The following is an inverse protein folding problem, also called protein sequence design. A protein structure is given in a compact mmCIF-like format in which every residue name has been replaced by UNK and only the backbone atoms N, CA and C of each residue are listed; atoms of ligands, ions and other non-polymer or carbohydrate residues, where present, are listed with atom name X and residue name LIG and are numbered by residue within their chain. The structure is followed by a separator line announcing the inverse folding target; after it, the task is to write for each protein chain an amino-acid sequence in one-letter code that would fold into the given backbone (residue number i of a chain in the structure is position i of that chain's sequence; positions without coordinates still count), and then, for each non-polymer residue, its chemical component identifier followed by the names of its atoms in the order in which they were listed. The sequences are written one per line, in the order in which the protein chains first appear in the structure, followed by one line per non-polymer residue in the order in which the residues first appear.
data_IF_686142393599
#
_entry.id   IF_686142393599
#
_cell.length_a   1.000
_cell.length_b   1.000
_cell.length_c   1.000
_cell.angle_alpha   90.00
_cell.angle_beta   90.00
_cell.angle_gamma   90.00
#
_symmetry.space_group_name_H-M   'P 1'
#
loop_
_entity.id
_entity.type
_entity.pdbx_description
1 polymer ?
#
# COMPACT_ATOMS: atom_id res chain seq x y z
N UNK A 1 -12.59 -11.51 -4.53
CA UNK A 1 -13.05 -10.24 -4.72
C UNK A 1 -12.83 -9.41 -4.63
N UNK A 2 -12.59 -8.18 -5.56
CA UNK A 2 -11.75 -7.45 -5.90
C UNK A 2 -10.68 -7.37 -7.01
N UNK A 3 -10.83 -6.83 -7.85
CA UNK A 3 -9.89 -6.87 -9.01
C UNK A 3 -8.90 -6.52 -9.26
N UNK A 4 -8.05 -5.41 -8.13
CA UNK A 4 -6.87 -4.69 -7.75
C UNK A 4 -5.49 -5.80 -7.71
N UNK A 5 -4.34 -5.07 -7.47
CA UNK A 5 -3.28 -6.10 -7.75
C UNK A 5 -3.30 -7.50 -6.98
N UNK A 6 -3.92 -7.06 -5.61
CA UNK A 6 -3.67 -8.37 -4.38
C UNK A 6 -4.66 -9.64 -5.21
N UNK A 7 -5.82 -8.80 -5.31
CA UNK A 7 -7.35 -10.10 -5.96
C UNK A 7 -6.81 -11.00 -7.31
N UNK A 8 -5.89 -9.92 -8.33
CA UNK A 8 -5.93 -9.84 -9.51
C UNK A 8 -4.61 -11.24 -9.25
N UNK A 9 -3.65 -11.11 -8.32
CA UNK A 9 -2.21 -12.14 -8.46
C UNK A 9 -2.80 -13.55 -7.52
N UNK A 10 -3.70 -13.25 -6.68
CA UNK A 10 -4.84 -14.45 -6.47
C UNK A 10 -5.43 -15.09 -6.87
N UNK A 11 -6.34 -14.69 -8.23
CA UNK A 11 -7.27 -15.28 -9.02
C UNK A 11 -6.34 -16.21 -10.36
N UNK A 12 -5.10 -15.25 -10.59
CA UNK A 12 -4.22 -15.70 -11.40
C UNK A 12 -3.92 -17.30 -11.08
N UNK A 13 -3.30 -17.17 -10.01
CA UNK A 13 -2.47 -18.30 -9.28
C UNK A 13 -3.44 -19.53 -9.20
N UNK A 14 -4.96 -19.22 -8.62
CA UNK A 14 -5.27 -20.16 -8.56
C UNK A 14 -6.07 -21.01 -9.55
N UNK A 15 -6.36 -19.94 -10.80
CA UNK A 15 -7.19 -20.21 -11.54
C UNK A 15 -6.43 -21.61 -12.88
N UNK A 16 -4.74 -21.53 -12.09
CA UNK A 16 -4.11 -22.79 -13.20
C UNK A 16 -4.47 -24.05 -12.73
N UNK A 17 -5.46 -24.17 -11.53
CA UNK A 17 -5.91 -25.42 -11.20
C UNK A 17 -7.11 -25.49 -10.11
N UNK A 18 -7.38 -24.37 -10.78
CA UNK A 18 -8.89 -24.66 -9.42
C UNK A 18 -10.58 -24.11 -10.52
N UNK A 19 -11.74 -23.77 -10.32
CA UNK A 19 -12.54 -22.96 -10.84
C UNK A 19 -12.37 -21.59 -10.19
N UNK A 20 -12.22 -20.32 -10.49
CA UNK A 20 -12.34 -19.37 -9.71
C UNK A 20 -12.66 -18.07 -10.37
N UNK A 21 -13.68 -17.62 -9.63
CA UNK A 21 -14.54 -16.52 -10.04
C UNK A 21 -14.06 -15.12 -9.85
N UNK A 22 -13.50 -13.72 -10.31
CA UNK A 22 -12.99 -13.01 -9.32
C UNK A 22 -14.18 -11.79 -10.48
N UNK A 23 -14.70 -11.20 -8.97
CA UNK A 23 -15.56 -9.95 -8.95
C UNK A 23 -14.97 -8.56 -9.07
N UNK A 24 -15.26 -7.99 -9.58
CA UNK A 24 -14.65 -6.62 -9.83
C UNK A 24 -15.76 -5.51 -9.67
N UNK A 25 -15.95 -4.56 -8.55
CA UNK A 25 -17.41 -3.54 -8.85
C UNK A 25 -17.19 -2.95 -9.45
N UNK A 26 -15.91 -2.45 -10.35
CA UNK A 26 -15.84 -1.37 -11.38
C UNK A 26 -16.17 -1.95 -12.78
N UNK A 27 -16.39 -1.52 -13.88
CA UNK A 27 -16.53 -1.88 -15.12
C UNK A 27 -15.27 -2.08 -16.04
N UNK A 28 -14.47 -1.37 -15.35
CA UNK A 28 -13.13 -1.19 -15.49
C UNK A 28 -12.23 -1.29 -14.52
N UNK A 29 -11.22 -2.28 -14.54
CA UNK A 29 -10.11 -2.83 -13.40
C UNK A 29 -9.34 -1.80 -13.51
N UNK A 30 -8.99 -1.03 -12.01
CA UNK A 30 -8.15 -0.34 -12.08
C UNK A 30 -8.50 1.15 -11.89
N UNK A 31 -9.85 1.40 -12.40
CA UNK A 31 -10.30 2.76 -12.10
C UNK A 31 -11.56 3.00 -10.81
N UNK A 32 -11.70 3.81 -10.72
CA UNK A 32 -10.83 5.11 -10.49
C UNK A 32 -9.36 4.97 -9.95
N UNK A 33 -8.80 5.52 -10.55
CA UNK A 33 -7.25 5.73 -10.18
C UNK A 33 -7.11 6.26 -8.25
N UNK A 34 -6.65 5.29 -7.30
CA UNK A 34 -6.77 5.87 -6.01
C UNK A 34 -4.77 4.98 -5.16
N UNK A 35 -4.50 6.04 -6.13
CA UNK A 35 -2.89 5.19 -5.51
C UNK A 35 -1.59 6.37 -6.77
N UNK A 36 -0.77 7.03 -5.64
CA UNK A 36 0.52 7.57 -6.24
C UNK A 36 1.14 6.72 -7.04
N UNK A 37 1.15 5.53 -7.27
CA UNK A 37 1.53 4.50 -8.04
C UNK A 37 3.30 4.22 -7.86
N UNK A 38 4.02 4.87 -6.91
CA UNK A 38 5.42 4.31 -6.50
C UNK A 38 5.25 2.93 -6.23
N UNK A 39 6.26 2.16 -6.59
CA UNK A 39 6.47 0.84 -6.40
C UNK A 39 7.74 0.38 -6.32
N UNK A 40 8.23 -0.65 -5.55
CA UNK A 40 9.40 -1.03 -5.52
C UNK A 40 9.32 -2.07 -6.91
N UNK A 41 10.69 -2.19 -6.82
CA UNK A 41 10.71 -3.57 -8.39
C UNK A 41 10.01 -4.69 -8.06
N UNK A 42 10.29 -4.89 -6.47
CA UNK A 42 9.79 -6.48 -6.04
C UNK A 42 7.98 -6.49 -6.32
N UNK A 43 7.45 -5.40 -6.82
CA UNK A 43 5.60 -5.00 -6.80
C UNK A 43 5.81 -5.10 -7.88
N UNK A 44 6.59 -5.36 -8.83
CA UNK A 44 6.52 -4.88 -10.51
C UNK A 44 6.32 -5.69 -11.07
N UNK A 45 5.41 -7.17 -11.46
CA UNK A 45 5.87 -8.00 -12.14
C UNK A 45 6.44 -8.29 -13.04
N UNK A 46 7.31 -9.20 -13.98
CA UNK A 46 7.80 -8.75 -15.41
C UNK A 46 6.86 -8.98 -16.24
N UNK A 47 5.65 -8.98 -16.12
CA UNK A 47 4.27 -9.05 -17.28
C UNK A 47 3.99 -7.89 -17.42
N UNK A 48 4.13 -6.74 -16.22
CA UNK A 48 3.68 -5.76 -16.34
C UNK A 48 4.14 -4.13 -16.55
N UNK A 49 5.58 -4.60 -16.91
CA UNK A 49 6.66 -3.60 -16.66
C UNK A 49 6.04 -2.35 -17.69
N UNK A 50 5.54 -2.52 -18.69
CA UNK A 50 4.93 -1.81 -19.67
C UNK A 50 4.27 -0.55 -19.15
N UNK A 51 3.87 -1.19 -18.19
CA UNK A 51 3.14 0.30 -16.89
C UNK A 51 3.83 0.88 -16.49
N UNK A 52 5.00 1.03 -16.85
CA UNK A 52 6.51 2.10 -16.09
C UNK A 52 6.29 3.18 -16.84
N UNK A 53 6.12 3.81 -15.63
CA UNK A 53 6.42 5.48 -16.68
C UNK A 53 7.49 6.32 -16.32
N UNK A 54 7.88 5.72 -15.15
CA UNK A 54 9.49 6.45 -15.03
C UNK A 54 10.39 5.84 -13.86
N UNK A 55 11.61 5.54 -13.64
CA UNK A 55 12.06 5.08 -12.93
C UNK A 55 12.56 6.18 -11.59
N UNK A 56 12.49 5.67 -10.39
CA UNK A 56 13.58 6.34 -9.21
C UNK A 56 14.36 6.21 -8.55
N UNK A 57 15.83 7.03 -8.57
CA UNK A 57 17.05 6.31 -7.95
C UNK A 57 17.04 7.19 -6.49
N UNK A 58 16.39 8.69 -6.26
CA UNK A 58 16.24 9.29 -5.21
C UNK A 58 15.32 9.76 -4.81
N UNK A 59 15.44 10.20 -3.64
CA UNK A 59 14.38 10.88 -2.42
C UNK A 59 15.15 12.38 -1.91
N UNK A 60 14.10 13.60 -2.02
CA UNK A 60 14.43 14.76 -1.00
C UNK A 60 13.03 15.01 -0.50
N UNK A 61 13.69 14.77 0.75
CA UNK A 61 12.83 14.93 2.29
C UNK A 61 12.91 16.21 2.54
N UNK A 62 11.96 17.05 2.41
CA UNK A 62 12.17 18.44 3.16
C UNK A 62 11.70 18.63 4.44
N UNK A 63 12.01 19.06 5.10
CA UNK A 63 11.63 19.14 6.62
C UNK A 63 10.95 20.39 7.20
N UNK A 64 9.80 20.13 7.65
CA UNK A 64 9.34 21.51 8.47
C UNK A 64 9.84 23.12 8.15
N UNK A 65 11.01 23.31 8.63
CA UNK A 65 12.01 24.54 9.05
C UNK A 65 12.48 24.70 7.86
N UNK A 66 12.74 23.74 6.57
CA UNK A 66 13.52 24.52 5.21
C UNK A 66 14.53 23.36 4.84
N UNK A 67 15.26 22.93 6.10
CA UNK A 67 16.03 21.61 5.64
C UNK A 67 15.67 20.82 5.01
N UNK A 68 16.28 20.97 3.72
CA UNK A 68 16.59 19.53 2.98
C UNK A 68 17.47 18.04 3.44
N UNK A 69 16.77 17.32 3.48
CA UNK A 69 17.97 15.58 3.21
C UNK A 69 17.78 15.38 1.49
N UNK A 70 18.72 14.37 1.11
CA UNK A 70 18.54 14.10 -0.36
C UNK A 70 19.47 12.61 0.02
N UNK A 71 18.66 11.87 -0.38
CA UNK A 71 19.07 10.63 -0.46
C UNK A 71 19.00 10.32 -2.13
N UNK A 72 20.18 9.16 -2.45
CA UNK A 72 20.41 8.97 -3.63
C UNK A 72 21.03 7.09 -4.01
N UNK A 73 20.71 6.60 -4.89
CA UNK A 73 21.26 5.05 -4.97
C UNK A 73 22.04 4.99 -6.39
N UNK A 74 22.73 4.11 -6.38
CA UNK A 74 23.85 3.84 -7.56
C UNK A 74 22.57 3.30 -8.77
N UNK A 75 21.55 2.69 -8.89
CA UNK A 75 20.06 2.20 -9.58
C UNK A 75 19.32 2.67 -8.78
N UNK A 76 18.27 2.28 -9.76
CA UNK A 76 16.48 3.01 -10.14
C UNK A 76 16.54 1.84 -7.88
N UNK A 77 15.29 2.34 -7.03
CA UNK A 77 15.07 1.91 -6.21
C UNK A 77 13.43 1.30 -6.08
N UNK A 78 12.78 2.62 -7.23
CA UNK A 78 11.50 2.32 -7.13
C UNK A 78 11.02 3.13 -8.32
N UNK A 79 9.48 2.26 -9.07
CA UNK A 79 8.86 2.82 -10.29
C UNK A 79 7.78 3.29 -10.10
N UNK A 80 7.38 4.65 -11.37
CA UNK A 80 6.31 5.13 -10.83
C UNK A 80 5.60 4.36 -11.84
N UNK A 81 4.30 4.00 -11.69
CA UNK A 81 3.42 3.28 -12.56
C UNK A 81 2.27 3.90 -13.12
N UNK A 82 1.80 3.78 -14.18
CA UNK A 82 -0.13 3.94 -14.47
C UNK A 82 -0.32 2.52 -14.18
N UNK A 83 -1.19 3.09 -12.84
CA UNK A 83 -2.07 2.11 -11.92
C UNK A 83 -2.99 2.03 -12.85
N UNK A 84 -3.63 2.34 -13.87
CA UNK A 84 -4.68 2.22 -14.55
C UNK A 84 -4.44 1.07 -15.43
N UNK A 85 -3.41 1.17 -16.21
CA UNK A 85 -2.69 -0.25 -17.36
C UNK A 85 -2.25 -1.28 -15.92
N UNK A 86 -1.65 -0.63 -14.67
CA UNK A 86 -1.22 -2.13 -14.28
C UNK A 86 -2.37 -3.12 -13.80
N UNK A 87 -3.24 -2.34 -12.84
CA UNK A 87 -4.27 -3.03 -12.96
C UNK A 87 -4.94 -3.65 -13.59
N UNK A 88 -5.03 -3.10 -14.75
CA UNK A 88 -5.79 -3.62 -15.89
C UNK A 88 -5.18 -5.46 -16.91
N UNK A 89 -3.72 -4.98 -16.61
CA UNK A 89 -2.50 -5.79 -16.76
C UNK A 89 -2.94 -7.12 -16.26
N UNK A 90 -3.02 -6.75 -14.46
CA UNK A 90 -3.07 -7.52 -13.71
C UNK A 90 -4.47 -9.25 -13.89
N UNK A 91 -5.06 -8.17 -13.84
CA UNK A 91 -6.58 -8.53 -14.00
C UNK A 91 -6.36 -9.13 -15.42
N UNK A 92 -6.28 -8.90 -16.76
CA UNK A 92 -6.23 -9.92 -17.52
C UNK A 92 -5.85 -10.82 -17.67
N UNK A 93 -4.13 -10.73 -17.33
CA UNK A 93 -3.47 -12.07 -16.39
C UNK A 93 -4.28 -12.94 -15.93
N UNK A 94 -4.94 -12.17 -15.01
CA UNK A 94 -5.99 -13.63 -14.31
C UNK A 94 -6.85 -14.71 -14.67
N UNK A 95 -7.34 -13.53 -15.84
CA UNK A 95 -8.50 -13.82 -16.82
C UNK A 95 -7.97 -15.02 -18.26
N UNK A 96 -6.71 -14.67 -18.24
CA UNK A 96 -6.06 -15.74 -19.37
C UNK A 96 -5.64 -17.03 -18.76
N UNK A 97 -5.23 -17.15 -17.43
CA UNK A 97 -4.99 -17.87 -16.11
C UNK A 97 -6.01 -19.38 -16.10
N UNK A 98 -7.68 -18.70 -16.54
CA UNK A 98 -8.91 -19.48 -16.48
C UNK A 98 -9.22 -18.75 -16.06
N UNK A 99 -9.33 -17.43 -14.78
CA UNK A 99 -10.27 -17.09 -13.79
C UNK A 99 -11.45 -15.98 -14.37
N UNK A 100 -12.80 -16.63 -14.18
CA UNK A 100 -14.16 -16.06 -14.72
C UNK A 100 -14.45 -14.87 -14.41
N UNK A 101 -13.92 -13.96 -15.64
CA UNK A 101 -14.37 -12.20 -15.25
C UNK A 101 -15.75 -11.86 -14.47
N UNK A 102 -16.24 -11.21 -13.29
CA UNK A 102 -17.70 -10.68 -13.33
C UNK A 102 -17.06 -8.80 -12.87
N UNK A 103 -17.23 -8.35 -13.94
CA UNK A 103 -17.28 -6.55 -14.17
C UNK A 103 -18.63 -5.88 -13.49
N UNK A 104 -18.02 -4.99 -13.25
CA UNK A 104 -19.48 -4.36 -12.56
C UNK A 104 -20.29 -4.63 -11.64
N UNK A 105 -19.67 -6.39 -11.04
CA UNK A 105 -20.22 -6.64 -9.84
C UNK A 105 -19.69 -6.16 -8.61
N UNK A 106 -20.58 -6.07 -7.96
CA UNK A 106 -20.03 -4.84 -6.28
C UNK A 106 -20.96 -6.31 -5.60
N UNK A 107 -19.93 -6.74 -4.82
CA UNK A 107 -20.34 -7.37 -3.50
C UNK A 107 -21.45 -7.08 -2.44
N UNK A 108 -22.15 -7.60 -2.31
CA UNK A 108 -23.04 -7.03 -0.66
C UNK A 108 -22.97 -7.91 0.31
N UNK A 109 -22.91 -9.25 0.08
CA UNK A 109 -22.88 -9.83 1.25
C UNK A 109 -22.08 -11.33 0.88
N UNK A 110 -21.28 -11.87 2.12
CA UNK A 110 -20.81 -12.82 2.46
C UNK A 110 -21.08 -13.52 3.11
N UNK A 111 -22.03 -14.82 3.67
CA UNK A 111 -21.69 -15.77 4.45
C UNK A 111 -21.28 -17.07 4.51
N UNK A 112 -20.87 -17.04 5.50
CA UNK A 112 -20.12 -18.65 5.54
C UNK A 112 -20.47 -19.85 6.50
N UNK A 113 -21.29 -21.10 5.73
CA UNK A 113 -22.10 -22.00 6.43
C UNK A 113 -21.06 -23.19 6.77
N UNK A 114 -19.67 -23.13 6.75
CA UNK A 114 -18.59 -23.91 6.89
C UNK A 114 -18.64 -24.65 6.04
N UNK A 115 -19.28 -25.37 5.40
CA UNK A 115 -19.11 -26.38 4.01
C UNK A 115 -19.40 -25.92 2.79
N UNK A 116 -19.46 -24.32 2.96
CA UNK A 116 -19.65 -23.48 1.68
C UNK A 116 -19.69 -21.97 2.13
N UNK A 117 -19.17 -21.50 1.34
CA UNK A 117 -19.54 -19.97 1.27
C UNK A 117 -20.47 -19.59 0.19
N UNK A 118 -21.19 -18.59 0.70
CA UNK A 118 -22.38 -18.03 -0.45
C UNK A 118 -21.82 -16.39 -0.31
N UNK A 119 -21.65 -16.10 -1.40
CA UNK A 119 -21.61 -14.55 -1.78
C UNK A 119 -22.70 -14.20 -2.47
N UNK A 120 -23.49 -12.49 -2.37
CA UNK A 120 -24.18 -12.36 -3.26
C UNK A 120 -23.37 -10.63 -3.79
N UNK A 121 -23.75 -11.08 -5.30
CA UNK A 121 -23.55 -9.60 -5.85
C UNK A 121 -24.46 -8.92 -6.37
N UNK A 122 -24.03 -7.61 -6.79
CA UNK A 122 -25.12 -7.20 -7.76
C UNK A 122 -24.45 -6.73 -9.04
N UNK A 123 -24.47 -6.98 -9.79
CA UNK A 123 -24.18 -6.53 -11.39
C UNK A 123 -25.76 -6.18 -12.17
N UNK A 124 -25.67 -5.00 -13.11
CA UNK A 124 -26.67 -4.33 -14.08
C UNK A 124 -27.58 -4.45 -13.69
N UNK A 125 -28.39 -4.23 -12.14
CA UNK A 125 -29.78 -4.42 -11.34
C UNK A 125 -29.24 -5.81 -10.92
N UNK A 126 -29.14 -6.48 -11.27
CA UNK A 126 -29.77 -8.09 -10.77
C UNK A 126 -28.73 -8.67 -9.71
N UNK A 127 -29.20 -9.15 -8.68
CA UNK A 127 -28.77 -10.00 -7.66
C UNK A 127 -28.04 -11.43 -8.23
N UNK A 128 -27.38 -11.72 -8.32
CA UNK A 128 -26.54 -13.22 -8.50
C UNK A 128 -25.86 -13.59 -7.15
N UNK A 129 -26.01 -15.13 -7.03
CA UNK A 129 -25.24 -15.75 -5.79
C UNK A 129 -24.49 -16.68 -6.50
N UNK A 130 -23.16 -16.60 -5.71
CA UNK A 130 -22.04 -17.76 -6.06
C UNK A 130 -21.50 -18.23 -4.92
N UNK A 131 -21.89 -19.71 -4.55
CA UNK A 131 -21.04 -20.60 -3.68
C UNK A 131 -19.70 -20.93 -3.87
N UNK A 132 -18.88 -20.98 -2.71
CA UNK A 132 -17.91 -21.51 -3.01
C UNK A 132 -16.96 -22.01 -2.47
N UNK A 133 -16.14 -22.71 -2.23
CA UNK A 133 -15.20 -23.75 -0.69
C UNK A 133 -14.46 -21.91 0.15
N UNK A 134 -14.05 -21.49 -0.78
CA UNK A 134 -12.67 -20.70 -0.16
C UNK A 134 -13.18 -19.08 -0.51
N UNK A 135 -13.32 -17.68 -0.27
CA UNK A 135 -13.37 -16.80 -0.39
C UNK A 135 -11.94 -15.67 -0.42
N UNK A 136 -11.35 -15.29 -1.38
CA UNK A 136 -10.68 -13.96 -0.72
C UNK A 136 -10.92 -13.05 -1.12
N UNK A 137 -10.86 -12.26 -0.05
CA UNK A 137 -11.36 -10.68 0.31
C UNK A 137 -9.82 -10.03 -0.24
N UNK A 138 -10.27 -9.49 -1.23
CA UNK A 138 -9.63 -8.04 -1.75
C UNK A 138 -10.12 -6.69 -2.45
N UNK A 139 -11.05 -6.80 -1.17
CA UNK A 139 -11.84 -5.48 -1.66
C UNK A 139 -11.75 -4.32 -1.14
N UNK A 140 -10.46 -3.94 -0.66
CA UNK A 140 -10.00 -2.67 -0.27
C UNK A 140 -10.06 -2.59 1.26
N UNK A 141 -10.37 -1.23 0.82
CA UNK A 141 -10.37 -0.77 2.66
C UNK A 141 -11.60 -0.86 3.57
N UNK A 142 -12.63 -0.89 2.24
CA UNK A 142 -14.27 -0.81 2.78
C UNK A 142 -14.46 -2.58 3.20
N UNK A 143 -13.68 -3.45 2.97
CA UNK A 143 -14.10 -4.55 2.84
C UNK A 143 -15.28 -5.14 3.22
N UNK A 144 -15.98 -5.91 2.53
CA UNK A 144 -17.59 -6.53 3.19
C UNK A 144 -16.55 -7.85 3.55
N UNK A 145 -15.70 -8.72 3.34
CA UNK A 145 -15.55 -10.31 3.86
C UNK A 145 -14.71 -9.97 4.77
N UNK A 146 -14.38 -8.55 5.16
CA UNK A 146 -13.65 -8.45 6.71
C UNK A 146 -14.40 -8.50 7.28
N UNK A 147 -15.66 -7.85 7.60
CA UNK A 147 -16.78 -7.72 8.11
C UNK A 147 -17.49 -8.71 8.20
N UNK A 148 -17.79 -9.54 7.07
CA UNK A 148 -18.15 -10.98 7.35
C UNK A 148 -17.36 -12.24 7.83
N UNK A 149 -16.08 -12.10 7.54
CA UNK A 149 -15.15 -12.84 8.60
C UNK A 149 -15.01 -12.42 10.07
N UNK A 150 -15.82 -11.37 10.75
CA UNK A 150 -16.25 -10.98 12.20
C UNK A 150 -14.81 -10.69 12.38
N UNK A 151 -12.99 -10.54 11.62
CA UNK A 151 -12.09 -10.10 11.84
C UNK A 151 -12.22 -8.45 12.71
N UNK A 152 -11.59 -8.52 13.35
CA UNK A 152 -11.42 -7.01 13.81
C UNK A 152 -10.72 -5.69 13.00
N UNK A 153 -11.98 -4.62 13.16
CA UNK A 153 -11.69 -3.36 11.80
C UNK A 153 -10.36 -3.02 11.70
N UNK A 154 -9.43 -2.17 11.06
CA UNK A 154 -8.12 -1.26 10.87
C UNK A 154 -8.07 -0.76 12.40
N UNK A 155 -7.27 -0.88 12.59
CA UNK A 155 -6.84 0.17 13.68
C UNK A 155 -6.14 1.64 13.59
N UNK A 156 -6.09 1.78 12.58
CA UNK A 156 -6.33 3.42 12.04
C UNK A 156 -5.78 3.16 10.43
N UNK A 157 -6.57 4.22 10.06
CA UNK A 157 -6.80 4.81 8.65
C UNK A 157 -5.79 6.34 8.17
N UNK A 158 -5.11 6.09 7.23
CA UNK A 158 -5.05 7.31 6.18
C UNK A 158 -5.80 7.53 5.39
N UNK A 159 -6.73 8.92 5.38
CA UNK A 159 -6.94 9.34 4.61
C UNK A 159 -6.10 10.48 3.13
N UNK A 160 -6.33 9.91 2.34
CA UNK A 160 -5.04 10.70 1.07
C UNK A 160 -5.91 11.27 0.03
N UNK A 161 -5.43 12.58 -0.39
CA UNK A 161 -5.82 13.26 -1.88
C UNK A 161 -4.59 13.76 -2.28
N UNK A 162 -4.90 13.27 -3.87
CA UNK A 162 -3.37 13.71 -4.79
C UNK A 162 -4.22 14.46 -6.29
N UNK A 163 -3.81 15.33 -6.79
CA UNK A 163 -3.93 15.83 -8.47
C UNK A 163 -2.83 15.41 -9.07
N UNK A 164 -3.15 15.33 -10.45
CA UNK A 164 -2.15 14.85 -11.11
C UNK A 164 -1.84 16.70 -11.69
N UNK A 165 -0.66 16.89 -12.25
CA UNK A 165 -0.37 18.42 -12.74
C UNK A 165 0.19 18.47 -13.68
N UNK A 166 0.43 19.23 -14.58
CA UNK A 166 1.05 19.61 -16.19
C UNK A 166 1.61 21.17 -15.95
N UNK A 167 2.55 21.10 -16.11
CA UNK A 167 3.66 22.31 -15.81
C UNK A 167 4.10 22.57 -15.03
N UNK A 168 4.72 21.47 -14.03
CA UNK A 168 5.80 21.59 -13.17
C UNK A 168 7.06 21.14 -13.87
N UNK A 169 7.79 21.49 -13.78
CA UNK A 169 9.45 21.34 -13.42
C UNK A 169 9.59 20.11 -11.99
N UNK A 170 10.21 19.26 -12.46
CA UNK A 170 10.41 18.54 -11.86
C UNK A 170 11.74 17.33 -12.09
N UNK A 171 12.91 16.90 -11.16
CA UNK A 171 13.68 15.93 -11.94
C UNK A 171 12.81 14.30 -12.00
N UNK A 172 13.08 14.11 -12.76
CA UNK A 172 12.22 12.64 -13.06
C UNK A 172 12.76 11.45 -12.48
N UNK A 173 13.90 11.59 -11.77
CA UNK A 173 15.19 10.32 -11.16
C UNK A 173 14.75 10.59 -9.92
N UNK A 174 13.99 11.34 -8.99
CA UNK A 174 13.86 11.88 -7.75
C UNK A 174 12.41 12.47 -6.89
N UNK A 175 11.98 11.44 -5.99
CA UNK A 175 10.62 11.96 -5.66
C UNK A 175 10.96 13.33 -4.39
N UNK A 176 9.73 13.55 -4.57
CA UNK A 176 9.63 15.18 -3.04
C UNK A 176 8.90 15.19 -1.93
N UNK A 177 9.50 14.84 -0.95
CA UNK A 177 8.66 14.60 0.12
C UNK A 177 8.81 15.55 1.28
N UNK A 178 7.05 16.22 1.62
CA UNK A 178 7.05 17.03 2.26
C UNK A 178 6.92 16.63 3.61
N UNK A 179 7.34 17.09 5.04
CA UNK A 179 6.90 16.66 5.95
C UNK A 179 6.29 18.07 6.72
N UNK A 180 5.75 17.85 8.02
CA UNK A 180 5.18 18.96 8.48
C UNK A 180 3.68 18.79 9.05
N UNK A 181 3.13 19.08 10.12
CA UNK A 181 1.93 19.68 10.49
C UNK A 181 0.91 20.60 10.19
N UNK A 182 1.50 21.05 9.18
CA UNK A 182 0.66 22.25 8.58
C UNK A 182 0.69 22.06 7.17
N UNK A 183 1.41 20.90 6.43
CA UNK A 183 1.27 20.33 5.35
C UNK A 183 0.72 18.86 5.33
N UNK A 184 0.71 17.75 6.25
CA UNK A 184 0.91 16.82 6.02
C UNK A 184 0.35 16.20 7.40
N UNK A 185 -0.43 16.28 8.36
CA UNK A 185 -0.36 16.43 9.41
C UNK A 185 -0.54 14.65 9.76
N UNK A 186 0.51 14.37 10.52
CA UNK A 186 0.95 12.71 11.21
C UNK A 186 1.01 11.85 9.79
N UNK A 187 1.20 12.32 8.84
CA UNK A 187 1.86 11.94 7.34
C UNK A 187 3.26 12.64 6.55
N UNK A 188 3.11 12.85 5.54
CA UNK A 188 3.34 13.65 4.49
C UNK A 188 2.66 13.42 3.13
N UNK A 189 3.41 14.76 2.68
CA UNK A 189 3.09 15.33 1.33
C UNK A 189 4.18 14.48 0.18
N UNK A 190 3.92 14.68 -0.98
CA UNK A 190 4.48 14.01 -2.17
C UNK A 190 4.40 14.71 -3.14
N UNK A 191 5.50 14.47 -4.12
CA UNK A 191 5.66 15.38 -5.96
C UNK A 191 6.32 14.03 -6.59
N UNK A 192 5.74 13.49 -7.53
CA UNK A 192 6.02 12.32 -7.93
C UNK A 192 5.89 12.51 -9.64
N UNK A 193 7.03 13.01 -10.26
CA UNK A 193 7.14 12.86 -12.04
C UNK A 193 7.04 11.32 -12.31
N UNK A 194 5.80 11.91 -13.00
CA UNK A 194 4.91 10.74 -13.96
C UNK A 194 4.45 10.71 -15.31
N UNK A 195 6.12 10.15 -16.13
CA UNK A 195 6.05 10.99 -17.67
C UNK A 195 5.68 12.54 -17.67
N UNK A 196 4.64 13.19 -18.28
CA UNK A 196 4.76 14.57 -19.00
C UNK A 196 4.19 15.51 -17.19
N UNK A 197 3.98 14.28 -16.49
CA UNK A 197 2.97 15.02 -15.39
C UNK A 197 3.42 15.17 -14.05
N UNK A 198 3.15 15.36 -12.86
CA UNK A 198 3.59 15.32 -11.74
C UNK A 198 2.63 15.33 -10.54
N UNK A 199 2.26 13.84 -10.19
CA UNK A 199 1.59 13.59 -8.78
C UNK A 199 1.81 13.97 -7.74
N UNK A 200 0.93 14.99 -7.38
CA UNK A 200 1.40 16.19 -5.90
C UNK A 200 0.03 15.56 -5.18
N UNK A 201 0.55 15.12 -3.80
CA UNK A 201 -0.86 14.80 -3.24
C UNK A 201 -0.37 14.26 -1.63
N UNK A 202 -1.00 13.92 -0.81
CA UNK A 202 -0.74 13.73 0.62
C UNK A 202 -1.39 12.81 1.36
N UNK A 203 -1.64 12.39 2.30
CA UNK A 203 -2.16 11.56 3.23
C UNK A 203 -2.46 12.46 5.13
N UNK A 204 -3.38 12.47 5.76
CA UNK A 204 -3.34 12.69 6.76
C UNK A 204 -4.04 11.62 7.81
N UNK A 205 -3.35 11.70 8.96
CA UNK A 205 -3.86 10.63 10.17
C UNK A 205 -4.59 10.50 11.09
N UNK A 206 -5.81 9.63 11.03
CA UNK A 206 -6.78 10.10 11.49
C UNK A 206 -7.62 11.46 11.44
N UNK A 207 -8.89 11.34 11.19
CA UNK A 207 -9.91 12.15 10.46
C UNK A 207 -10.65 12.98 11.35
N UNK A 208 -9.80 14.26 11.68
CA UNK A 208 -10.09 15.30 12.34
C UNK A 208 -10.22 16.16 11.02
N UNK A 209 -8.62 16.22 10.22
CA UNK A 209 -8.31 16.64 9.17
C UNK A 209 -8.51 16.72 7.95
N UNK A 210 -9.07 17.53 6.79
CA UNK A 210 -9.79 17.71 5.66
C UNK A 210 -8.52 17.87 4.56
N UNK A 211 -8.09 16.46 4.32
CA UNK A 211 -7.08 16.54 3.41
C UNK A 211 -6.86 17.40 2.29
N UNK A 212 -8.29 17.77 1.70
CA UNK A 212 -8.27 18.96 0.75
C UNK A 212 -7.86 20.46 0.98
N UNK A 213 -7.80 20.62 2.29
CA UNK A 213 -7.16 22.13 2.79
C UNK A 213 -5.76 21.91 3.17
N UNK A 214 -5.00 21.02 3.27
CA UNK A 214 -3.66 20.86 2.55
C UNK A 214 -3.16 20.85 2.06
N UNK A 215 -3.85 20.26 0.95
CA UNK A 215 -3.78 19.48 -0.70
C UNK A 215 -3.52 21.46 -1.60
N UNK A 216 -5.04 21.85 -0.47
CA UNK A 216 -4.86 23.65 -1.30
C UNK A 216 -3.89 24.34 -0.88
N UNK A 217 -3.26 24.32 0.36
CA UNK A 217 -2.02 25.33 0.75
C UNK A 217 -0.83 24.57 0.11
N UNK A 218 -0.30 23.32 -0.11
CA UNK A 218 0.72 22.50 -0.83
C UNK A 218 0.11 23.56 -2.32
N UNK A 219 -0.64 23.29 -3.25
CA UNK A 219 -0.50 23.72 -4.18
C UNK A 219 -0.48 25.16 -4.72
N UNK A 220 -0.38 25.46 -3.51
CA UNK A 220 -0.33 27.52 -3.53
C UNK A 220 1.30 27.89 -3.50
N UNK A 221 2.27 26.94 -3.61
CA UNK A 221 3.60 26.95 -3.05
C UNK A 221 3.88 27.71 -4.43
N UNK A 222 5.20 28.70 -4.64
CA UNK A 222 5.53 28.53 -6.21
C UNK A 222 5.92 27.25 -6.92
N UNK A 223 6.17 26.53 -6.77
CA UNK A 223 6.30 25.52 -7.64
C UNK A 223 5.01 24.84 -8.43
N UNK A 224 4.22 24.95 -7.64
CA UNK A 224 3.05 24.36 -8.05
C UNK A 224 1.36 25.41 -8.43
N UNK A 225 1.76 26.49 -8.21
CA UNK A 225 1.04 27.92 -8.43
C UNK A 225 0.56 27.93 -9.69
N UNK A 226 1.27 27.60 -10.76
CA UNK A 226 0.73 27.86 -12.18
C UNK A 226 1.22 26.54 -13.15
N UNK A 227 0.60 25.69 -12.04
CA UNK A 227 0.97 23.98 -13.05
C UNK A 227 -0.97 23.88 -13.20
N UNK A 228 -1.37 23.74 -14.16
CA UNK A 228 -2.62 22.92 -14.86
C UNK A 228 -3.21 21.57 -14.27
N UNK A 229 -4.11 21.99 -13.02
CA UNK A 229 -4.55 20.85 -12.46
C UNK A 229 -5.22 19.53 -13.83
N UNK A 230 -5.28 18.27 -13.99
CA UNK A 230 -5.63 17.84 -15.28
C UNK A 230 -6.44 16.14 -14.45
N UNK A 231 -6.22 15.53 -12.90
CA UNK A 231 -6.96 14.84 -12.39
C UNK A 231 -6.96 15.20 -11.03
N UNK A 232 -7.71 14.58 -10.36
CA UNK A 232 -7.99 14.50 -8.72
C UNK A 232 -8.70 12.98 -8.47
N UNK A 233 -8.02 12.36 -7.74
CA UNK A 233 -8.27 11.26 -6.90
C UNK A 233 -8.09 11.35 -5.40
N UNK A 234 -8.88 10.94 -4.65
CA UNK A 234 -8.61 10.68 -3.27
C UNK A 234 -9.04 8.93 -2.77
N UNK A 235 -8.76 8.83 -1.40
CA UNK A 235 -8.47 7.34 -0.93
C UNK A 235 -8.23 6.88 0.11
N UNK A 236 -8.21 5.93 0.93
CA UNK A 236 -8.24 5.48 2.08
C UNK A 236 -7.27 4.14 2.34
N UNK A 237 -6.25 4.39 3.40
CA UNK A 237 -5.32 3.11 4.02
C UNK A 237 -5.03 2.79 4.89
N UNK A 238 -5.73 1.45 5.16
CA UNK A 238 -5.90 0.89 6.39
C UNK A 238 -4.59 0.29 7.17
N UNK A 239 -3.84 0.99 8.04
CA UNK A 239 -3.07 0.58 8.96
C UNK A 239 -3.41 -0.38 10.24
N UNK A 240 -2.37 -0.90 10.44
CA UNK A 240 -2.48 -1.96 11.49
C UNK A 240 -2.74 -3.35 11.22
N UNK A 241 -2.09 -4.36 10.87
CA UNK A 241 -2.62 -5.73 10.75
C UNK A 241 -3.16 -6.26 11.78
N UNK A 242 -4.09 -7.03 11.87
CA UNK A 242 -4.72 -7.54 12.71
C UNK A 242 -4.00 -8.88 12.91
N UNK A 243 -4.39 -9.69 14.39
CA UNK A 243 -3.84 -10.80 14.33
C UNK A 243 -3.88 -11.97 13.16
N UNK A 244 -4.96 -11.78 12.76
CA UNK A 244 -5.09 -12.80 11.81
C UNK A 244 -6.20 -12.14 10.36
N UNK A 245 -5.83 -12.54 9.64
CA UNK A 245 -6.26 -12.19 7.73
C UNK A 245 -7.19 -14.00 7.70
N UNK A 246 -7.26 -14.50 8.39
CA UNK A 246 -8.27 -16.03 8.13
C UNK A 246 -9.17 -16.20 9.09
N UNK A 247 -10.58 -16.39 8.68
CA UNK A 247 -11.57 -16.41 9.17
C UNK A 247 -12.36 -17.85 8.68
N UNK A 248 -12.76 -19.00 9.29
CA UNK A 248 -13.26 -19.86 8.55
C UNK A 248 -12.86 -19.82 7.54
N UNK A 249 -13.35 -20.65 6.04
CA UNK A 249 -13.17 -19.99 4.93
C UNK A 249 -12.78 -18.66 4.03
N UNK A 250 -13.28 -18.02 4.96
CA UNK A 250 -12.59 -16.33 4.19
C UNK A 250 -10.98 -16.06 4.98
N UNK A 251 -10.17 -16.11 3.14
CA UNK A 251 -8.76 -15.02 3.44
C UNK A 251 -8.69 -13.85 2.72
N UNK A 252 -8.15 -12.77 3.69
CA UNK A 252 -7.92 -11.55 3.72
C UNK A 252 -6.45 -11.47 3.08
N UNK A 253 -6.36 -10.18 1.63
CA UNK A 253 -5.06 -10.07 1.32
C UNK A 253 -5.15 -8.54 1.00
N UNK A 254 -3.92 -7.73 0.68
CA UNK A 254 -4.21 -6.59 0.58
C UNK A 254 -4.49 -5.48 1.46
N UNK A 255 -5.27 -4.12 0.89
CA UNK A 255 -5.86 -3.71 2.21
C UNK A 255 -6.82 -4.10 2.75
N UNK A 256 -7.55 -5.16 2.41
CA UNK A 256 -8.61 -5.80 3.25
C UNK A 256 -8.20 -6.78 4.24
N UNK A 257 -6.89 -6.85 4.27
CA UNK A 257 -6.19 -7.32 5.22
C UNK A 257 -5.10 -6.15 6.43
N UNK A 258 -5.38 -5.03 6.00
CA UNK A 258 -4.34 -4.32 6.36
C UNK A 258 -2.73 -4.43 6.28
N UNK A 259 -2.64 -4.93 4.79
CA UNK A 259 -1.14 -5.21 5.11
C UNK A 259 0.00 -3.80 4.15
N UNK A 260 -1.08 -2.74 3.96
CA UNK A 260 -0.08 -1.54 3.97
C UNK A 260 0.83 -1.28 4.58
N UNK A 261 1.94 -0.61 4.14
CA UNK A 261 3.13 -0.08 5.15
C UNK A 261 3.29 1.31 5.99
N UNK A 262 3.42 0.91 6.92
CA UNK A 262 2.68 2.23 7.94
C UNK A 262 3.36 3.38 7.53
N UNK A 263 4.48 3.17 7.40
CA UNK A 263 5.65 4.44 7.22
C UNK A 263 5.39 5.27 5.62
N UNK A 264 5.34 4.31 4.70
CA UNK A 264 5.14 4.86 3.60
C UNK A 264 3.74 4.64 2.97
N UNK A 265 2.87 4.00 3.32
CA UNK A 265 1.74 4.11 2.90
C UNK A 265 1.50 3.02 1.97
N UNK A 266 2.58 2.40 1.14
CA UNK A 266 2.51 1.68 0.40
C UNK A 266 2.09 -0.06 0.80
N UNK A 267 1.06 -0.46 -0.28
CA UNK A 267 0.75 -1.49 -0.20
C UNK A 267 0.72 -2.61 -1.13
N UNK A 268 1.06 -2.11 -2.82
CA UNK A 268 1.13 -3.33 -3.73
C UNK A 268 2.19 -4.25 -3.56
N UNK A 269 3.20 -3.81 -3.05
CA UNK A 269 4.27 -5.08 -2.62
C UNK A 269 3.51 -6.55 -1.97
N UNK A 270 3.56 -5.22 -0.53
CA UNK A 270 2.81 -6.49 0.70
C UNK A 270 1.25 -7.15 0.03
N UNK A 271 0.44 -6.22 -0.67
CA UNK A 271 -0.85 -7.22 -1.01
C UNK A 271 -0.30 -8.10 -2.06
N UNK A 272 0.42 -7.97 -3.26
CA UNK A 272 0.52 -9.04 -4.05
C UNK A 272 1.36 -10.22 -3.56
N UNK A 273 2.65 -9.91 -2.71
CA UNK A 273 2.92 -11.11 -1.98
C UNK A 273 2.08 -11.78 -0.93
N UNK A 274 1.29 -11.39 -0.32
CA UNK A 274 0.13 -11.66 0.20
C UNK A 274 -0.49 -12.71 0.02
N UNK A 275 -1.13 -12.38 -1.31
CA UNK A 275 -1.87 -12.80 -2.35
C UNK A 275 -1.04 -13.89 -2.97
N UNK A 276 -0.04 -13.70 -2.75
CA UNK A 276 0.96 -15.40 -3.56
C UNK A 276 1.05 -16.28 -1.94
N UNK A 277 1.14 -16.28 -1.40
CA UNK A 277 0.90 -16.72 0.33
C UNK A 277 -0.41 -17.24 0.29
N UNK A 278 -1.40 -16.42 0.07
CA UNK A 278 -2.51 -16.53 0.89
C UNK A 278 -3.38 -17.82 -1.08
N UNK A 279 -2.91 -17.75 -2.05
CA UNK A 279 -3.13 -18.84 -3.30
C UNK A 279 -2.50 -20.15 -3.39
N UNK A 280 -1.18 -19.84 -3.00
CA UNK A 280 -0.57 -21.43 -2.19
C UNK A 280 -1.04 -21.82 -1.08
N UNK A 281 -1.46 -21.39 -0.24
CA UNK A 281 -2.31 -21.92 0.87
C UNK A 281 -3.69 -22.33 0.96
N UNK A 282 -4.36 -21.52 -0.08
CA UNK A 282 -5.71 -22.17 -0.65
C UNK A 282 -5.68 -23.59 -1.58
N UNK A 283 -4.77 -23.02 -2.53
CA UNK A 283 -4.29 -24.15 -3.44
C UNK A 283 -4.29 -25.98 -2.71
N UNK A 284 -3.39 -25.13 -1.90
CA UNK A 284 -2.98 -26.78 -0.96
C UNK A 284 -4.05 -27.53 -0.03
N UNK A 285 -4.96 -26.26 0.61
CA UNK A 285 -6.51 -26.68 1.52
C UNK A 285 -7.17 -27.44 0.08
N UNK A 286 -7.25 -26.70 -0.79
CA UNK A 286 -8.24 -27.46 -2.22
C UNK A 286 -7.77 -28.38 -2.26
N UNK A 287 -6.52 -29.34 -2.37
CA UNK A 287 -5.77 -29.99 -3.16
C UNK A 287 -5.94 -31.38 -1.80
N UNK A 288 -5.57 -30.75 -0.78
CA UNK A 288 -5.55 -31.71 0.69
C UNK A 288 -7.11 -31.98 0.77
N UNK A 289 -8.34 -31.96 0.29
CA UNK A 289 -9.83 -31.89 0.57
C UNK A 289 -9.50 -31.34 2.05
N UNK A 290 -9.21 -30.23 1.97
CA UNK A 290 -9.22 -29.47 3.63
C UNK A 290 -8.33 -29.98 4.65
N UNK A 291 -6.97 -30.82 4.50
CA UNK A 291 -6.79 -31.41 5.34
C UNK A 291 -5.57 -30.24 6.13
N UNK A 292 -5.12 -29.52 5.03
CA UNK A 292 -3.97 -28.10 5.07
C UNK A 292 -4.80 -27.03 5.69
N UNK A 293 -4.76 -27.10 6.87
CA UNK A 293 -5.50 -25.44 7.67
C UNK A 293 -5.50 -24.19 6.67
N UNK A 294 -6.05 -23.12 6.18
CA UNK A 294 -6.06 -22.19 5.78
C UNK A 294 -5.44 -21.10 6.61
N UNK A 295 -5.34 -21.36 8.17
CA UNK A 295 -5.01 -20.51 9.19
C UNK A 295 -3.51 -20.56 8.83
N UNK A 296 -2.71 -21.75 8.31
CA UNK A 296 -1.39 -21.38 8.15
C UNK A 296 -0.71 -19.90 7.17
N UNK A 297 -1.67 -19.68 6.15
CA UNK A 297 -1.69 -18.14 5.56
C UNK A 297 -0.83 -17.51 6.65
N UNK A 298 -1.83 -17.88 7.75
CA UNK A 298 -1.65 -16.73 9.07
C UNK A 298 -0.08 -16.37 9.54
N UNK A 299 1.01 -17.66 9.45
CA UNK A 299 2.27 -17.72 10.02
C UNK A 299 2.91 -17.19 8.89
N UNK A 300 2.85 -17.74 7.62
CA UNK A 300 3.49 -17.51 6.23
C UNK A 300 3.18 -16.05 6.29
N UNK A 301 2.40 -14.76 6.34
CA UNK A 301 2.69 -13.78 5.92
C UNK A 301 3.49 -13.01 6.60
N UNK A 302 2.92 -13.56 8.36
CA UNK A 302 3.98 -12.72 9.41
C UNK A 302 5.46 -12.72 9.14
N UNK A 303 5.81 -14.42 9.16
CA UNK A 303 7.01 -14.51 9.11
C UNK A 303 7.86 -13.69 8.18
N UNK A 304 6.88 -13.32 6.63
CA UNK A 304 7.12 -13.27 5.77
C UNK A 304 7.83 -11.27 5.59
N UNK A 305 6.10 -10.69 6.16
CA UNK A 305 6.61 -9.04 6.51
C UNK A 305 5.61 -8.44 7.06
N UNK A 306 5.34 -9.26 8.11
CA UNK A 306 4.42 -8.84 9.67
C UNK A 306 5.48 -8.36 10.62
N UNK A 307 6.15 -9.09 10.78
CA UNK A 307 6.96 -8.46 11.66
C UNK A 307 7.70 -7.01 11.38
N UNK A 308 8.03 -6.82 10.05
CA UNK A 308 8.38 -5.18 9.61
C UNK A 308 7.08 -4.91 9.53
N UNK A 309 5.86 -4.79 9.27
CA UNK A 309 4.76 -3.83 9.63
C UNK A 309 4.46 -3.46 10.51
N UNK A 310 4.69 -4.61 11.75
CA UNK A 310 4.89 -4.39 13.55
C UNK A 310 5.70 -3.67 13.70
N UNK A 311 6.98 -3.38 13.21
CA UNK A 311 8.20 -2.46 13.74
C UNK A 311 7.88 -0.93 13.27
N UNK A 312 7.60 -1.08 11.81
CA UNK A 312 7.65 0.94 10.69
C UNK A 312 6.36 0.91 12.03
N UNK A 313 4.95 0.24 12.51
CA UNK A 313 3.93 0.92 12.89
C UNK A 313 4.34 1.05 14.49
N UNK A 314 5.13 1.06 15.24
CA UNK A 314 5.86 1.49 16.25
C UNK A 314 6.81 2.71 16.09
N UNK A 315 7.87 2.69 14.54
CA UNK A 315 8.40 3.75 14.38
C UNK A 315 7.36 4.77 13.99
N UNK A 316 6.18 4.58 13.48
CA UNK A 316 5.01 5.70 12.86
C UNK A 316 4.43 6.24 14.14
N UNK A 317 4.36 5.49 15.22
CA UNK A 317 3.89 5.95 16.60
C UNK A 317 4.43 7.32 17.39
N UNK A 318 6.26 6.92 17.01
CA UNK A 318 6.75 8.01 17.49
C UNK A 318 6.59 9.01 16.73
N UNK A 319 6.86 8.74 15.49
CA UNK A 319 6.73 9.85 14.30
C UNK A 319 5.45 10.64 14.91
N UNK A 320 4.41 10.49 15.09
CA UNK A 320 2.88 10.82 15.33
C UNK A 320 3.48 12.26 16.55
N UNK A 321 4.09 12.14 17.49
CA UNK A 321 4.66 12.49 18.73
C UNK A 321 5.49 13.34 18.82
N UNK A 322 6.38 13.58 17.30
CA UNK A 322 7.25 14.56 16.96
C UNK A 322 6.76 15.69 16.80
N UNK A 323 7.11 16.81 17.49
CA UNK A 323 7.07 18.52 16.79
C UNK A 323 7.63 18.55 15.38
N UNK A 324 7.36 19.76 14.52
CA UNK A 324 7.97 20.23 13.64
C UNK A 324 9.60 20.27 13.94
N UNK A 325 10.04 20.96 15.01
CA UNK A 325 11.48 20.99 15.51
C UNK A 325 11.65 20.02 15.55
N UNK A 326 11.68 18.93 16.40
CA UNK A 326 12.28 17.31 16.52
C UNK A 326 12.15 16.70 15.07
N UNK A 327 11.63 17.08 14.17
CA UNK A 327 11.24 16.22 12.24
C UNK A 327 12.38 16.73 11.60
N UNK A 328 12.87 18.53 12.05
CA UNK A 328 13.81 19.04 11.36
C UNK A 328 15.07 18.55 12.03
N UNK A 329 15.38 18.52 13.27
CA UNK A 329 16.26 17.54 14.05
C UNK A 329 16.53 16.11 13.45
N UNK A 330 16.21 15.30 13.59
CA UNK A 330 16.35 14.37 13.01
C UNK A 330 16.36 13.86 11.71
N UNK A 331 15.95 14.76 10.76
CA UNK A 331 16.13 14.59 9.43
C UNK A 331 17.93 15.10 9.69
N UNK A 332 18.65 16.12 10.33
CA UNK A 332 20.22 16.76 10.57
C UNK A 332 20.72 15.36 10.93
N UNK A 333 20.13 14.56 11.57
CA UNK A 333 21.10 13.64 12.39
C UNK A 333 20.95 12.87 10.93
N UNK A 334 20.16 12.64 9.96
CA UNK A 334 19.99 11.87 9.06
C UNK A 334 20.84 11.83 7.67
N UNK A 335 20.95 13.17 7.45
CA UNK A 335 22.26 13.66 6.83
C UNK A 335 23.21 13.77 7.40
N UNK A 336 23.74 12.90 8.43
CA UNK A 336 25.32 12.95 9.18
C UNK A 336 25.57 11.76 8.07
N UNK A 337 26.98 12.08 7.82
CA UNK A 337 27.73 11.03 6.25
C UNK A 337 27.54 9.77 6.73
N UNK A 338 27.61 9.34 7.90
CA UNK A 338 27.80 7.87 8.13
C UNK A 338 26.32 6.63 8.36
N UNK A 339 25.34 8.08 8.95
CA UNK A 339 23.94 8.18 8.48
C UNK A 339 23.35 7.77 7.16
N UNK A 340 23.26 8.85 6.39
CA UNK A 340 23.22 8.97 4.98
C UNK A 340 23.75 8.30 4.28
N UNK A 341 25.01 7.45 4.39
CA UNK A 341 25.63 6.29 3.42
C UNK A 341 24.80 5.16 3.94
N UNK A 342 24.50 4.84 5.25
CA UNK A 342 24.01 3.93 5.62
C UNK A 342 22.34 3.53 4.67
N UNK A 343 22.27 4.71 4.42
CA UNK A 343 20.68 4.93 4.04
C UNK A 343 20.72 4.86 2.50
N UNK A 344 21.67 5.42 1.86
CA UNK A 344 21.80 4.77 0.36
C UNK A 344 21.81 4.16 -0.14
N UNK A 345 22.76 3.23 1.00
CA UNK A 345 23.49 1.58 0.70
C UNK A 345 22.60 0.75 0.68
N UNK A 346 21.57 0.86 2.37
CA UNK A 346 20.96 -0.26 2.81
C UNK A 346 19.24 -0.39 3.22
N UNK A 347 18.90 0.97 3.20
CA UNK A 347 17.95 1.44 2.79
C UNK A 347 16.85 0.56 1.89
N UNK A 348 15.66 0.36 2.15
CA UNK A 348 14.53 -0.81 1.81
C UNK A 348 13.48 -0.05 1.99
N UNK A 349 12.72 0.32 1.23
CA UNK A 349 11.39 0.95 0.71
C UNK A 349 10.30 0.14 1.33
N UNK A 350 10.91 -1.36 1.25
CA UNK A 350 9.57 -2.39 1.43
C UNK A 350 9.59 -3.21 2.77
N UNK A 351 11.32 -3.17 3.42
CA UNK A 351 11.53 -3.27 4.52
C UNK A 351 12.41 -1.85 5.55
N UNK A 352 11.45 -0.90 5.79
CA UNK A 352 12.37 0.67 6.12
C UNK A 352 12.96 0.10 7.76
N UNK A 353 11.95 -0.74 8.41
CA UNK A 353 12.42 -0.85 9.67
C UNK A 353 13.78 -1.57 9.64
N UNK A 354 13.89 -2.65 8.72
CA UNK A 354 15.09 -3.35 8.89
C UNK A 354 16.49 -3.06 9.26
N UNK A 355 16.69 -1.82 9.24
CA UNK A 355 17.58 -0.98 9.11
C UNK A 355 18.18 -0.46 10.49
N UNK A 356 16.67 -0.25 11.26
CA UNK A 356 16.64 0.69 12.48
C UNK A 356 18.07 0.70 13.57
N UNK A 357 18.09 -0.59 14.03
CA UNK A 357 19.07 -1.23 14.77
C UNK A 357 20.57 -0.02 14.32
N UNK A 358 20.74 -0.50 13.02
CA UNK A 358 22.18 -0.02 12.39
C UNK A 358 22.50 1.89 12.37
N UNK A 359 21.09 2.26 12.03
CA UNK A 359 20.66 3.75 11.96
C UNK A 359 21.06 4.05 14.13
N UNK A 360 20.36 3.61 14.55
CA UNK A 360 20.57 3.80 15.95
C UNK A 360 21.38 3.75 16.59
N UNK A 361 22.56 2.53 16.00
CA UNK A 361 24.21 2.44 16.03
C UNK A 361 25.01 3.51 16.13
N UNK A 362 24.23 4.38 14.49
CA UNK A 362 25.40 5.62 14.14
C UNK A 362 24.82 6.66 14.84
N UNK A 363 23.62 6.83 15.19
CA UNK A 363 23.23 7.97 15.61
C UNK A 363 22.34 7.50 16.95
N UNK A 364 23.14 7.51 18.53
CA UNK A 364 22.37 7.29 19.39
C UNK A 364 21.41 7.99 19.81
N UNK A 365 22.00 9.82 19.54
CA UNK A 365 20.84 10.65 19.73
C UNK A 365 19.44 10.75 18.95
N UNK A 366 19.59 9.70 18.42
CA UNK A 366 17.65 9.19 17.75
C UNK A 366 16.86 8.98 18.72
N UNK A 367 17.85 8.08 19.41
CA UNK A 367 16.76 7.87 20.95
C UNK A 367 16.20 8.74 22.15
N UNK A 368 16.99 10.04 21.94
CA UNK A 368 16.16 11.20 22.69
C UNK A 368 14.62 11.37 22.25
N UNK A 369 14.58 10.84 21.37
CA UNK A 369 13.05 11.49 20.56
C UNK A 369 11.53 10.44 21.15
N UNK A 370 12.07 9.40 20.97
CA UNK A 370 11.29 8.25 22.31
C UNK A 370 12.35 7.36 23.09
N UNK A 371 12.36 6.96 24.46
CA UNK A 371 12.60 6.04 25.24
C UNK A 371 12.56 4.73 24.60
N UNK A 372 11.16 4.75 24.28
CA UNK A 372 10.07 3.86 23.87
C UNK A 372 11.18 3.17 22.32
N UNK A 373 11.72 4.23 21.37
CA UNK A 373 12.46 3.72 20.66
C UNK A 373 13.53 2.54 20.99
N UNK A 374 14.01 2.71 21.57
CA UNK A 374 14.93 1.31 21.99
C UNK A 374 14.52 0.05 22.60
N UNK A 375 13.28 -0.19 22.91
CA UNK A 375 12.85 -0.97 23.55
C UNK A 375 12.09 -1.85 22.73
N UNK A 376 11.42 -0.99 21.99
CA UNK A 376 11.19 -1.26 20.51
C UNK A 376 11.78 -2.09 19.58
N UNK A 377 13.09 -1.67 18.73
CA UNK A 377 14.25 -1.35 17.65
C UNK A 377 15.02 -2.73 18.48
N UNK A 378 15.63 -2.83 19.53
CA UNK A 378 16.26 -4.40 19.71
C UNK A 378 15.45 -5.54 19.90
#
# INVERSE_FOLDING_TARGET
MGGGPAGSTAARLLARDHDVVIAEEHHAPGEPLQCAGLVTQRGVPMFSRESVLGEVRGVRIHSPLGFMLTLEARSSRAYVLDRTLFDRIMFHKAVDAGAVPKVGACIRSVADHGHEIRSEMRADGMTESVNSKIVVGADGYKSICRKASRLPPPKHMLTGIQVDLKGVEADPEFVEIHLGRDVAPGFFAWAIPAADLVRVGLCTWDAGDIPAMYLKKLLARPQFRHAKKVSTASGKIPLGAGRSAVSGGIMLVGDAACHAKPLSGGGVYTGVRGAELCADTAGMFLESRGRTPLAEYDSLWKNEFGKELSRAFRIRKVFLNLTDKKIDKALRIFAQPGVKKLLEQKGDIDYPASISSSVLRLAPKLAQFSPQIIESLL
#
